data_IF_678531424193
#
_entry.id   IF_678531424193
#
_cell.length_a   1.000
_cell.length_b   1.000
_cell.length_c   1.000
_cell.angle_alpha   90.00
_cell.angle_beta   90.00
_cell.angle_gamma   90.00
#
_symmetry.space_group_name_H-M   'P 1'
#
loop_
_entity.id
_entity.type
_entity.pdbx_description
1 polymer ?
#
# COMPACT_ATOMS: atom_id res chain seq x y z
N UNK A 1 8.78 9.00 32.05
CA UNK A 1 8.23 9.64 30.81
C UNK A 1 8.61 9.81 29.85
N UNK A 2 8.93 8.57 29.20
CA UNK A 2 9.18 8.92 27.60
C UNK A 2 7.96 9.18 26.98
N UNK A 3 7.60 10.45 26.88
CA UNK A 3 6.88 11.18 26.24
C UNK A 3 7.06 10.74 24.56
N UNK A 4 5.98 9.73 24.30
CA UNK A 4 5.59 9.61 22.39
C UNK A 4 6.98 10.09 21.50
N UNK A 5 8.41 9.26 21.53
CA UNK A 5 8.98 9.17 20.26
C UNK A 5 8.25 8.37 19.52
N UNK A 6 7.56 9.02 18.42
CA UNK A 6 7.08 8.45 17.17
C UNK A 6 8.28 9.18 16.39
N UNK A 7 9.44 8.32 16.20
CA UNK A 7 10.44 8.93 15.17
C UNK A 7 9.85 9.01 13.29
N UNK A 8 9.59 10.02 12.96
CA UNK A 8 9.33 10.19 11.95
C UNK A 8 10.13 10.30 10.68
N UNK A 9 10.81 9.14 10.75
CA UNK A 9 11.92 9.35 9.39
C UNK A 9 11.81 8.19 8.94
N UNK A 10 10.43 8.10 8.05
CA UNK A 10 9.53 7.23 7.18
C UNK A 10 8.89 7.90 6.02
N UNK A 11 8.94 7.11 4.85
CA UNK A 11 8.17 7.27 4.02
C UNK A 11 6.30 6.97 4.63
N UNK A 12 5.27 8.30 4.24
CA UNK A 12 3.69 7.89 4.99
C UNK A 12 3.16 6.61 3.75
N UNK A 13 2.49 5.69 4.59
CA UNK A 13 1.94 4.60 3.58
C UNK A 13 0.81 4.98 3.00
N UNK A 14 1.08 5.37 1.22
CA UNK A 14 0.31 5.67 0.58
C UNK A 14 -1.25 5.04 0.73
N UNK A 15 -2.06 6.04 0.75
CA UNK A 15 -3.82 5.77 1.10
C UNK A 15 -3.94 5.37 -0.92
N UNK A 16 -4.69 3.91 -0.92
CA UNK A 16 -4.83 3.38 -1.76
C UNK A 16 -6.78 2.62 -2.17
N UNK A 17 -7.47 3.41 -2.69
CA UNK A 17 -9.10 3.17 -2.58
C UNK A 17 -8.99 1.48 -3.81
N UNK A 18 -9.79 1.26 -3.46
CA UNK A 18 -10.20 -0.16 -3.55
C UNK A 18 -11.64 0.25 -4.79
N UNK A 19 -11.26 -0.04 -5.72
CA UNK A 19 -12.35 0.23 -6.53
C UNK A 19 -14.14 -0.95 -6.91
N UNK A 20 -13.26 -1.88 -6.54
CA UNK A 20 -14.42 -3.52 -6.33
C UNK A 20 -13.55 -3.70 -5.17
N UNK A 21 -14.70 -4.77 -4.63
CA UNK A 21 -14.65 -5.33 -3.47
C UNK A 21 -13.61 -6.49 -3.02
N UNK A 22 -13.35 -7.23 -4.55
CA UNK A 22 -12.54 -8.23 -4.57
C UNK A 22 -10.78 -7.60 -4.17
N UNK A 23 -10.47 -6.71 -4.80
CA UNK A 23 -9.17 -5.38 -4.57
C UNK A 23 -8.66 -5.25 -3.01
N UNK A 24 -8.96 -5.47 -2.04
CA UNK A 24 -8.48 -5.01 -0.69
C UNK A 24 -7.54 -5.50 -0.61
N UNK A 25 -6.80 -6.91 -1.10
CA UNK A 25 -5.77 -7.40 -0.87
C UNK A 25 -4.34 -6.84 -1.65
N UNK A 26 -4.61 -6.48 -3.10
CA UNK A 26 -4.19 -5.96 -4.58
C UNK A 26 -4.18 -4.24 -3.87
N UNK A 27 -5.01 -3.92 -3.35
CA UNK A 27 -4.82 -2.36 -2.59
C UNK A 27 -3.85 -2.25 -1.18
N UNK A 28 -3.93 -3.63 -0.38
CA UNK A 28 -2.70 -3.46 0.40
C UNK A 28 -1.61 -3.92 0.05
N UNK A 29 -1.35 -4.53 -0.75
CA UNK A 29 -0.05 -4.95 -1.83
C UNK A 29 0.62 -3.64 -2.12
N UNK A 30 -0.22 -2.61 -2.93
CA UNK A 30 0.02 -1.66 -3.41
C UNK A 30 0.33 -0.27 -2.39
N UNK A 31 -0.27 -0.17 -1.41
CA UNK A 31 0.01 0.51 -0.63
C UNK A 31 1.20 0.42 0.13
N UNK A 32 2.02 -1.15 0.45
CA UNK A 32 2.77 -1.60 0.80
C UNK A 32 4.24 -1.30 0.16
N UNK A 33 3.86 -1.74 -1.40
CA UNK A 33 5.11 -1.29 -2.51
C UNK A 33 5.37 0.28 -2.50
N UNK A 34 3.96 1.14 -2.65
CA UNK A 34 4.60 2.46 -2.35
C UNK A 34 5.08 2.64 -1.51
N UNK A 35 5.07 2.52 -0.02
CA UNK A 35 5.79 2.51 0.69
C UNK A 35 7.38 3.03 0.73
N UNK A 36 7.73 1.21 0.04
CA UNK A 36 8.79 1.22 -0.37
C UNK A 36 9.61 1.61 -1.31
N UNK A 37 8.73 3.02 -2.07
CA UNK A 37 9.30 3.45 -3.16
C UNK A 37 8.55 2.95 -4.51
N UNK A 38 8.26 1.83 -4.43
CA UNK A 38 7.96 0.85 -5.74
C UNK A 38 6.18 1.48 -6.40
N UNK A 39 6.23 1.75 -7.53
CA UNK A 39 5.55 2.78 -8.40
C UNK A 39 4.50 1.47 -9.36
N UNK A 40 3.37 1.40 -8.47
CA UNK A 40 2.77 0.42 -8.91
C UNK A 40 0.93 1.05 -9.01
N UNK A 41 0.15 0.14 -9.85
CA UNK A 41 -1.24 1.07 -9.46
C UNK A 41 -1.61 -0.86 -9.68
N UNK A 42 -3.29 -0.64 -9.22
CA UNK A 42 -4.30 -1.79 -9.39
C UNK A 42 -4.37 -2.24 -10.40
N UNK A 43 -4.19 -1.50 -11.63
CA UNK A 43 -4.26 -2.00 -12.60
C UNK A 43 -3.50 -3.35 -13.24
N UNK A 44 -1.97 -2.81 -13.00
CA UNK A 44 -0.87 -3.57 -12.81
C UNK A 44 -0.72 -4.79 -12.02
N UNK A 45 -1.40 -4.62 -10.75
CA UNK A 45 -1.70 -5.57 -9.78
C UNK A 45 -2.39 -6.77 -10.23
N UNK A 46 -3.32 -6.30 -10.90
CA UNK A 46 -4.27 -7.61 -11.40
C UNK A 46 -4.14 -7.55 -12.00
N UNK A 47 -3.11 -7.56 -13.28
CA UNK A 47 -2.53 -8.25 -14.17
C UNK A 47 -1.77 -9.51 -13.57
N UNK A 48 -0.58 -8.94 -12.55
CA UNK A 48 0.14 -9.93 -12.00
C UNK A 48 -0.40 -10.71 -11.32
N UNK A 49 -1.50 -10.63 -10.48
CA UNK A 49 -1.85 -10.98 -9.25
C UNK A 49 -3.61 -11.04 -9.46
N UNK A 50 -3.81 -12.27 -10.04
CA UNK A 50 -5.69 -12.33 -11.10
C UNK A 50 -6.00 -12.86 -10.06
N UNK A 51 -5.80 -13.67 -9.01
CA UNK A 51 -6.30 -14.77 -7.73
C UNK A 51 -6.08 -14.10 -6.41
N UNK A 52 -5.61 -12.89 -6.19
CA UNK A 52 -5.33 -12.14 -4.76
C UNK A 52 -6.63 -11.47 -4.46
#
# INVERSE_FOLDING_TARGET
>A
MLDRLHFGFGTRLPLILQTEATECGLACLGMVAGYHGHRTDLANLRQQFPAL
#
